data_IF_010027293797
#
_entry.id   IF_010027293797
#
_cell.length_a   1.000
_cell.length_b   1.000
_cell.length_c   1.000
_cell.angle_alpha   90.00
_cell.angle_beta   90.00
_cell.angle_gamma   90.00
#
_symmetry.space_group_name_H-M   'P 1'
#
loop_
_entity.id
_entity.type
_entity.pdbx_description
1 polymer ?
#
# COMPACT_ATOMS: atom_id res chain seq x y z
N UNK A 1 -7.53 -4.32 -3.53
CA UNK A 1 -6.59 -4.86 -4.93
C UNK A 1 -6.21 -6.65 -4.33
N UNK A 2 -5.41 -6.71 -3.39
CA UNK A 2 -4.81 -8.17 -3.22
C UNK A 2 -5.30 -9.01 -3.78
N UNK A 3 -6.81 -9.41 -3.82
CA UNK A 3 -7.38 -10.65 -4.45
C UNK A 3 -8.00 -10.12 -5.85
N UNK A 4 -7.07 -10.71 -6.55
CA UNK A 4 -7.24 -9.83 -8.30
C UNK A 4 -8.49 -11.20 -8.98
N UNK A 5 -9.16 -12.55 -8.70
CA UNK A 5 -9.87 -12.72 -9.04
C UNK A 5 -11.24 -12.26 -8.40
N UNK A 6 -11.71 -11.59 -7.59
CA UNK A 6 -12.91 -10.87 -6.87
C UNK A 6 -13.38 -9.14 -7.37
N UNK A 7 -11.67 -9.08 -8.12
CA UNK A 7 -11.82 -7.69 -8.84
C UNK A 7 -12.96 -7.55 -10.22
N UNK A 8 -13.73 -6.55 -10.61
CA UNK A 8 -13.81 -6.45 -11.93
C UNK A 8 -12.96 -5.67 -12.62
N UNK A 9 -13.44 -5.95 -14.25
CA UNK A 9 -12.27 -5.71 -14.96
C UNK A 9 -12.15 -4.22 -15.16
N UNK A 10 -12.76 -3.91 -14.77
CA UNK A 10 -12.80 -1.64 -14.62
C UNK A 10 -11.75 -1.93 -13.64
N UNK A 11 -11.70 -2.64 -12.41
CA UNK A 11 -10.72 -2.53 -11.06
C UNK A 11 -9.50 -2.72 -11.27
N UNK A 12 -9.36 -3.43 -12.30
CA UNK A 12 -8.44 -4.36 -13.16
C UNK A 12 -7.44 -3.53 -13.30
N UNK A 13 -7.90 -2.70 -14.58
CA UNK A 13 -7.69 -2.07 -15.18
C UNK A 13 -7.02 -0.31 -14.76
N UNK A 14 -7.95 -0.22 -13.39
CA UNK A 14 -7.49 0.86 -12.38
C UNK A 14 -5.97 0.47 -12.15
N UNK A 15 -6.15 -0.60 -11.05
CA UNK A 15 -5.13 -0.96 -10.28
C UNK A 15 -3.64 -0.86 -11.51
N UNK A 16 -3.82 -2.02 -12.54
CA UNK A 16 -2.91 -1.47 -13.49
C UNK A 16 -2.47 -0.34 -14.11
N UNK A 17 -3.50 0.88 -14.20
CA UNK A 17 -2.76 2.31 -14.56
C UNK A 17 -2.56 2.30 -13.11
N UNK A 18 -2.52 2.39 -12.24
CA UNK A 18 -1.42 3.17 -10.79
C UNK A 18 0.00 2.64 -10.59
N UNK A 19 -0.68 1.25 -10.97
CA UNK A 19 1.13 0.04 -10.42
C UNK A 19 2.14 0.80 -11.78
N UNK A 20 1.62 0.62 -13.24
CA UNK A 20 2.40 0.80 -14.51
C UNK A 20 2.79 2.42 -14.06
N UNK A 21 2.12 3.45 -13.80
CA UNK A 21 2.31 4.35 -13.87
C UNK A 21 3.62 4.90 -12.74
N UNK A 22 3.64 4.29 -10.94
CA UNK A 22 4.25 4.06 -9.91
C UNK A 22 5.28 3.19 -10.77
N UNK A 23 5.53 2.19 -11.12
CA UNK A 23 6.53 1.12 -11.94
C UNK A 23 7.24 2.59 -12.86
N UNK A 24 7.04 3.12 -13.48
CA UNK A 24 7.49 3.83 -14.98
C UNK A 24 8.21 5.26 -13.88
N UNK A 25 7.59 5.66 -13.07
CA UNK A 25 7.98 7.00 -12.21
C UNK A 25 9.62 6.31 -11.06
N UNK A 26 9.29 5.24 -10.65
CA UNK A 26 10.68 4.07 -10.25
C UNK A 26 11.69 3.75 -10.94
N UNK A 27 11.69 3.62 -12.33
CA UNK A 27 12.53 2.33 -13.38
C UNK A 27 12.01 1.50 -14.25
N UNK A 28 10.97 0.99 -13.73
CA UNK A 28 10.07 -0.01 -14.68
C UNK A 28 9.48 -0.89 -13.47
N UNK A 29 8.93 -1.83 -14.31
CA UNK A 29 7.89 -2.82 -13.71
C UNK A 29 9.06 -3.61 -12.58
N UNK A 30 10.06 -3.85 -14.01
CA UNK A 30 11.00 -5.07 -12.59
C UNK A 30 12.21 -4.86 -11.37
N UNK A 31 11.88 -3.58 -11.51
CA UNK A 31 12.77 -2.75 -10.41
C UNK A 31 11.43 -2.50 -9.42
N UNK A 32 10.27 -1.83 -9.63
CA UNK A 32 9.24 -1.82 -9.02
C UNK A 32 8.71 -3.54 -8.02
N UNK A 33 8.94 -3.99 -8.80
CA UNK A 33 8.52 -5.97 -8.60
C UNK A 33 9.85 -6.55 -7.47
N UNK A 34 11.16 -5.66 -7.77
CA UNK A 34 12.38 -6.10 -6.60
C UNK A 34 12.05 -5.51 -5.61
N UNK A 35 11.81 -3.93 -5.50
CA UNK A 35 11.74 -3.63 -4.45
C UNK A 35 10.22 -4.22 -3.54
N UNK A 36 9.32 -4.71 -3.91
CA UNK A 36 7.90 -4.67 -2.98
C UNK A 36 8.68 -6.37 -3.07
N UNK A 37 8.98 -7.21 -3.22
CA UNK A 37 9.60 -8.64 -3.36
C UNK A 37 10.62 -8.27 -1.64
N UNK A 38 11.47 -6.96 -2.08
CA UNK A 38 12.61 -7.16 -0.99
C UNK A 38 11.68 -6.12 0.52
N UNK A 39 10.85 -5.96 0.54
CA UNK A 39 9.97 -5.27 1.52
C UNK A 39 9.34 -6.49 2.17
N UNK A 40 8.87 -7.43 1.35
CA UNK A 40 7.83 -8.54 1.62
C UNK A 40 8.72 -9.34 2.74
N UNK A 41 10.33 -9.81 2.60
CA UNK A 41 10.68 -10.19 2.88
C UNK A 41 11.61 -10.38 4.35
N UNK A 42 11.40 -8.94 4.85
CA UNK A 42 11.78 -8.25 5.93
C UNK A 42 11.10 -8.61 6.93
N UNK A 43 11.70 -9.37 7.91
CA UNK A 43 10.80 -9.47 9.18
C UNK A 43 11.79 -8.87 10.75
N UNK A 44 11.43 -8.09 11.69
CA UNK A 44 9.27 -7.55 11.42
C UNK A 44 9.12 -6.90 9.98
N UNK A 45 7.92 -6.85 10.16
CA UNK A 45 7.40 -6.09 8.97
C UNK A 45 8.07 -4.76 8.65
N UNK A 46 8.38 -4.74 7.53
CA UNK A 46 8.62 -3.12 6.68
C UNK A 46 8.16 -2.05 7.21
N UNK A 47 7.14 -1.70 7.39
CA UNK A 47 6.75 -0.26 8.46
C UNK A 47 6.98 -0.30 9.81
N UNK A 48 7.48 -0.91 10.51
CA UNK A 48 8.16 -1.02 12.10
C UNK A 48 9.32 -1.15 11.85
N UNK A 49 10.14 -0.43 10.75
CA UNK A 49 11.52 -0.27 11.28
C UNK A 49 11.67 1.17 11.89
N UNK A 50 12.86 1.22 12.73
CA UNK A 50 12.88 2.00 13.65
C UNK A 50 13.19 3.18 13.10
N UNK A 51 14.07 3.16 12.14
CA UNK A 51 14.36 4.51 11.39
C UNK A 51 13.52 5.35 10.45
N UNK A 52 12.22 4.45 10.43
CA UNK A 52 11.19 4.74 9.29
C UNK A 52 11.63 4.87 7.75
N UNK A 53 12.33 4.01 7.70
CA UNK A 53 12.56 4.12 6.20
C UNK A 53 13.17 2.03 5.80
N UNK A 54 13.34 2.15 4.43
CA UNK A 54 13.73 0.66 4.12
C UNK A 54 14.50 1.35 2.69
N UNK A 55 16.20 0.79 3.14
CA UNK A 55 16.51 0.88 1.94
C UNK A 55 17.25 -0.50 1.68
N UNK A 56 17.00 -0.28 -0.05
CA UNK A 56 17.94 -1.65 -0.70
C UNK A 56 18.25 -0.61 -1.89
N UNK A 57 19.31 -1.91 -2.48
CA UNK A 57 20.47 -1.73 -3.34
C UNK A 57 19.62 -0.48 -4.74
N UNK A 58 18.46 -0.89 -4.88
CA UNK A 58 17.49 -0.11 -6.22
C UNK A 58 16.52 1.04 -5.71
N UNK A 59 17.27 1.57 -4.83
CA UNK A 59 16.19 2.64 -3.71
C UNK A 59 15.88 2.82 -2.45
N UNK A 60 15.29 3.85 -1.91
CA UNK A 60 14.49 3.75 -0.71
C UNK A 60 12.83 3.71 -0.70
N UNK A 61 12.49 3.39 0.40
CA UNK A 61 11.34 4.08 0.78
C UNK A 61 11.27 4.41 2.30
N UNK A 62 10.61 5.73 2.46
CA UNK A 62 11.35 6.55 3.44
C UNK A 62 9.64 6.97 4.03
N UNK A 63 9.04 6.81 5.30
CA UNK A 63 7.75 7.64 5.80
C UNK A 63 8.22 8.34 6.96
N UNK A 64 7.51 9.19 7.36
CA UNK A 64 7.43 10.71 8.54
C UNK A 64 7.42 9.99 9.93
N UNK A 65 6.73 9.05 9.92
CA UNK A 65 6.40 8.63 11.72
C UNK A 65 6.51 6.93 11.92
N UNK A 66 7.13 6.81 13.10
CA UNK A 66 7.14 5.33 13.53
C UNK A 66 5.51 4.78 13.37
N UNK A 67 5.58 3.72 13.19
CA UNK A 67 4.30 2.37 12.31
C UNK A 67 4.72 1.53 13.33
N UNK A 68 3.75 1.54 14.82
CA UNK A 68 4.06 0.08 16.02
C UNK A 68 3.15 -1.08 15.26
N UNK A 69 3.70 -2.43 15.66
CA UNK A 69 3.18 -3.31 14.98
C UNK A 69 1.88 -3.76 15.25
N UNK A 70 0.99 -3.11 16.46
CA UNK A 70 0.10 -3.09 16.81
C UNK A 70 -1.03 -2.83 15.82
N UNK A 71 -0.67 -1.47 14.88
CA UNK A 71 -1.45 -0.97 14.08
C UNK A 71 -1.11 -2.14 12.42
N UNK A 72 -0.21 -2.04 12.28
CA UNK A 72 -0.05 -3.23 10.99
C UNK A 72 -1.08 -4.50 11.61
N UNK A 73 -1.28 -5.16 12.62
CA UNK A 73 -2.16 -6.30 13.16
C UNK A 73 -3.21 -6.38 12.92
N UNK A 74 -3.80 -4.94 12.98
CA UNK A 74 -5.02 -4.20 13.15
C UNK A 74 -5.17 -4.37 11.79
N UNK A 75 -4.37 -3.57 10.80
CA UNK A 75 -4.84 -3.38 9.54
C UNK A 75 -5.26 -4.83 8.61
N UNK A 76 -4.27 -6.19 8.89
CA UNK A 76 -4.26 -7.58 8.21
C UNK A 76 -5.92 -7.98 9.12
N UNK A 77 -6.35 -7.71 10.28
CA UNK A 77 -7.11 -7.95 10.61
C UNK A 77 -8.57 -7.27 9.85
N UNK A 78 -8.26 -6.31 9.75
CA UNK A 78 -9.58 -5.54 8.83
C UNK A 78 -9.68 -6.19 7.29
N UNK A 79 -8.30 -6.34 6.74
CA UNK A 79 -8.42 -6.58 5.49
C UNK A 79 -9.18 -8.12 5.51
N UNK A 80 -8.77 -8.94 6.44
CA UNK A 80 -9.32 -10.08 6.49
C UNK A 80 -10.86 -10.16 6.83
N UNK A 81 -11.42 -9.48 7.62
CA UNK A 81 -12.62 -9.18 7.99
C UNK A 81 -13.20 -8.46 6.89
N UNK A 82 -13.52 -7.49 6.32
CA UNK A 82 -13.70 -6.52 5.38
C UNK A 82 -14.42 -7.46 3.80
N UNK A 83 -15.40 -7.19 3.50
CA UNK A 83 -15.94 -7.69 2.12
C UNK A 83 -14.92 -6.70 0.88
N UNK A 84 -15.28 -7.21 0.36
CA UNK A 84 -14.86 -6.73 -1.39
C UNK A 84 -16.02 -5.45 -1.49
N UNK A 85 -15.37 -4.23 -1.50
CA UNK A 85 -16.29 -2.77 -1.98
C UNK A 85 -16.71 -2.18 -0.45
N UNK A 86 -16.61 -2.90 0.64
CA UNK A 86 -16.91 -2.54 1.58
C UNK A 86 -15.52 -1.03 2.06
N UNK A 87 -15.97 -0.17 3.10
CA UNK A 87 -15.24 0.97 3.54
C UNK A 87 -14.64 0.12 4.64
N UNK A 88 -13.22 0.77 4.49
CA UNK A 88 -11.91 0.43 5.79
C UNK A 88 -12.10 0.98 7.34
N UNK A 89 -13.25 2.17 7.03
CA UNK A 89 -14.25 2.72 8.29
C UNK A 89 -15.44 2.42 8.24
N UNK A 90 -15.70 1.48 9.13
CA UNK A 90 -17.26 0.60 9.01
C UNK A 90 -18.16 2.00 10.00
N UNK A 91 -19.30 1.55 10.21
CA UNK A 91 -20.39 2.64 10.48
C UNK A 91 -20.22 2.95 12.14
N UNK A 92 -20.96 4.00 12.80
CA UNK A 92 -20.39 4.65 13.87
C UNK A 92 -20.67 4.01 15.49
N UNK A 93 -21.92 3.19 14.79
CA UNK A 93 -22.64 2.33 15.52
C UNK A 93 -21.96 0.91 15.79
N UNK A 94 -20.34 0.57 15.07
CA UNK A 94 -20.02 -0.87 14.84
C UNK A 94 -18.83 -0.48 16.53
N UNK A 95 -18.45 -1.61 17.10
CA UNK A 95 -17.86 -1.27 18.45
C UNK A 95 -16.25 -1.33 18.00
N UNK A 96 -15.81 -1.54 16.85
CA UNK A 96 -14.47 -1.21 15.93
C UNK A 96 -14.07 -0.04 15.93
N UNK A 97 -15.66 1.22 15.19
CA UNK A 97 -15.09 2.36 14.99
C UNK A 97 -14.26 3.48 15.71
N UNK A 98 -13.85 3.22 16.47
CA UNK A 98 -13.58 3.75 17.67
C UNK A 98 -11.63 4.00 17.23
N UNK A 99 -11.49 2.32 17.30
CA UNK A 99 -10.38 1.63 17.15
C UNK A 99 -9.72 1.91 15.82
N UNK A 100 -10.66 1.47 14.82
CA UNK A 100 -9.88 1.80 12.88
C UNK A 100 -10.16 3.52 12.87
N UNK A 101 -10.72 4.22 13.37
CA UNK A 101 -10.93 5.51 13.29
C UNK A 101 -9.40 6.30 13.74
N UNK A 102 -9.02 5.89 15.19
CA UNK A 102 -8.12 6.34 15.43
C UNK A 102 -6.39 5.62 14.71
N UNK A 103 -6.69 3.98 13.87
CA UNK A 103 -5.71 3.81 13.11
C UNK A 103 -5.65 4.97 12.17
N UNK A 104 -6.97 5.17 11.54
CA UNK A 104 -6.61 6.02 10.26
C UNK A 104 -6.14 7.27 10.38
N UNK A 105 -6.13 7.79 11.54
CA UNK A 105 -6.16 9.28 12.21
C UNK A 105 -4.70 9.34 12.28
N UNK A 106 -4.08 8.28 12.85
CA UNK A 106 -2.50 8.22 12.81
C UNK A 106 -1.89 7.93 11.72
N UNK A 107 -2.70 7.26 10.63
CA UNK A 107 -1.73 6.64 9.64
C UNK A 107 -1.88 7.57 8.03
N UNK A 108 -2.90 8.49 7.84
CA UNK A 108 -3.63 9.33 7.34
C UNK A 108 -2.38 10.62 6.71
N UNK A 109 -1.68 11.08 8.01
CA UNK A 109 -0.87 12.41 7.56
C UNK A 109 0.44 11.76 7.06
N UNK A 110 0.62 10.37 7.10
CA UNK A 110 1.82 9.82 6.51
C UNK A 110 2.09 9.84 5.22
N UNK A 111 3.14 10.40 4.51
CA UNK A 111 3.03 10.00 3.18
C UNK A 111 4.53 9.14 3.07
N UNK A 112 4.44 8.46 2.10
CA UNK A 112 5.46 7.13 1.55
C UNK A 112 6.03 7.58 0.60
N UNK A 113 7.29 7.93 0.60
CA UNK A 113 8.10 8.30 -0.29
C UNK A 113 9.23 7.19 -0.82
N UNK A 114 8.97 6.87 -2.27
CA UNK A 114 9.77 5.87 -2.78
C UNK A 114 10.32 6.39 -3.60
N UNK A 115 11.57 6.35 -3.40
CA UNK A 115 12.93 6.92 -4.29
C UNK A 115 13.96 6.08 -4.93
N UNK A 116 14.39 6.08 -6.62
CA UNK A 116 15.49 4.92 -6.90
C UNK A 116 16.49 5.59 -6.47
N UNK A 117 17.56 4.91 -6.42
CA UNK A 117 18.76 5.31 -6.21
C UNK A 117 19.36 5.82 -7.33
N UNK A 118 19.26 5.81 -8.41
CA UNK A 118 19.49 6.07 -9.54
C UNK A 118 18.90 7.78 -10.07
N UNK A 119 18.68 8.77 -10.23
CA UNK A 119 18.30 9.75 -10.79
C UNK A 119 17.91 9.86 -11.93
N UNK A 120 18.40 9.21 -12.81
CA UNK A 120 18.33 8.95 -14.32
C UNK A 120 17.51 8.27 -14.44
N UNK A 121 16.93 7.27 -13.72
CA UNK A 121 16.45 6.02 -13.51
C UNK A 121 14.48 6.40 -13.57
N UNK A 122 14.74 7.41 -12.23
CA UNK A 122 13.24 8.20 -12.23
C UNK A 122 12.95 9.03 -11.31
N UNK A 123 12.03 9.67 -11.16
CA UNK A 123 11.85 10.59 -10.07
C UNK A 123 11.51 9.97 -8.76
N UNK A 124 10.51 8.70 -8.57
CA UNK A 124 9.75 7.74 -7.33
C UNK A 124 8.91 8.31 -7.59
N UNK A 125 8.13 7.94 -6.55
CA UNK A 125 6.65 8.40 -6.33
C UNK A 125 5.99 8.61 -4.73
N UNK A 126 5.38 9.58 -4.87
CA UNK A 126 4.58 9.71 -3.39
C UNK A 126 3.17 8.93 -3.07
N UNK A 127 2.60 8.61 -2.06
CA UNK A 127 1.57 8.01 -1.71
C UNK A 127 1.02 7.94 0.03
N UNK A 128 -0.14 7.57 -0.05
CA UNK A 128 -0.89 7.86 1.47
C UNK A 128 -1.08 6.33 1.84
N UNK A 129 -1.39 5.97 3.06
CA UNK A 129 -1.92 5.21 3.46
C UNK A 129 -3.32 4.44 2.96
N UNK A 130 -3.99 5.52 2.82
CA UNK A 130 -5.67 5.58 2.53
C UNK A 130 -6.03 6.71 1.94
N UNK A 131 -7.44 6.55 0.76
CA UNK A 131 -7.91 7.29 -0.11
C UNK A 131 -9.49 7.33 0.79
N UNK A 132 -9.75 8.52 0.39
CA UNK A 132 -10.76 8.65 1.30
C UNK A 132 -12.02 9.66 -0.21
N UNK A 133 -13.20 8.89 -0.18
CA UNK A 133 -14.08 9.54 -1.43
C UNK A 133 -14.56 10.65 -1.09
N UNK A 134 -15.64 11.44 -1.33
CA UNK A 134 -16.61 12.31 -1.13
C UNK A 134 -17.66 11.95 -0.18
N UNK A 135 -17.75 10.72 -0.01
CA UNK A 135 -18.67 10.10 0.61
C UNK A 135 -18.73 9.68 1.85
N UNK A 136 -16.90 9.82 2.33
CA UNK A 136 -16.39 9.45 3.57
C UNK A 136 -16.15 8.16 3.35
N UNK A 137 -15.90 7.48 2.35
CA UNK A 137 -15.51 6.19 2.29
C UNK A 137 -14.21 5.68 2.08
N UNK A 138 -13.20 5.30 3.15
CA UNK A 138 -12.08 5.26 3.45
C UNK A 138 -11.88 4.04 2.94
N UNK A 139 -10.69 3.53 2.05
CA UNK A 139 -9.83 2.82 1.42
C UNK A 139 -8.67 2.67 1.27
N UNK A 140 -8.07 1.84 1.65
CA UNK A 140 -6.83 1.56 1.57
C UNK A 140 -6.42 1.92 0.37
N UNK A 141 -4.99 2.68 0.40
CA UNK A 141 -4.47 3.27 -0.98
C UNK A 141 -3.53 1.82 -2.04
N UNK A 142 -4.06 1.90 -3.39
CA UNK A 142 -3.79 0.40 -3.76
C UNK A 142 -1.84 0.37 -3.95
N UNK A 143 -1.47 1.53 -4.03
CA UNK A 143 0.30 1.79 -4.11
C UNK A 143 0.57 1.35 -2.54
N UNK A 144 -0.14 1.66 -1.20
CA UNK A 144 0.14 0.87 0.01
C UNK A 144 -0.65 -0.53 -0.01
N UNK A 145 -1.55 -1.16 -0.49
CA UNK A 145 -1.61 -2.67 0.13
C UNK A 145 -0.26 -3.63 -1.11
N UNK A 146 -0.29 -2.87 -2.35
CA UNK A 146 0.72 -3.29 -3.24
C UNK A 146 2.19 -3.57 -2.41
N UNK A 147 2.63 -2.86 -1.83
CA UNK A 147 4.05 -2.28 -1.43
C UNK A 147 4.00 -3.43 -0.12
N UNK A 148 2.70 -3.07 0.65
CA UNK A 148 3.24 -3.83 2.52
C UNK A 148 2.62 -5.44 2.22
N UNK A 149 1.55 -5.33 1.35
CA UNK A 149 0.14 -6.20 1.64
C UNK A 149 -0.54 -7.63 0.75
N UNK A 150 0.03 -7.06 -0.33
CA UNK A 150 -0.66 -7.95 -1.05
C UNK A 150 0.72 -9.31 -1.58
N UNK A 151 -0.02 -10.37 -2.19
CA UNK A 151 1.49 -10.80 -3.01
C UNK A 151 2.23 -10.37 -4.32
N UNK A 152 3.28 -11.28 -4.17
CA UNK A 152 3.89 -10.57 -5.30
C UNK A 152 3.07 -11.51 -6.87
N UNK A 153 2.40 -12.20 -6.59
CA UNK A 153 2.22 -13.02 -7.57
C UNK A 153 0.57 -11.86 -7.74
N UNK A 154 0.11 -11.72 -7.28
CA UNK A 154 -1.22 -10.69 -7.15
C UNK A 154 -0.89 -9.60 -7.91
N UNK A 155 0.28 -8.58 -7.38
CA UNK A 155 0.98 -7.51 -7.91
C UNK A 155 1.35 -7.90 -9.39
N UNK A 156 1.76 -8.97 -9.84
CA UNK A 156 2.69 -9.29 -11.34
C UNK A 156 0.82 -9.72 -12.08
N UNK A 157 -0.06 -10.08 -11.50
CA UNK A 157 -1.13 -10.39 -12.29
C UNK A 157 -1.99 -9.02 -12.58
N UNK A 158 -2.28 -8.19 -11.91
CA UNK A 158 -2.40 -6.42 -11.81
C UNK A 158 -1.78 -5.65 -13.18
N UNK A 159 -0.37 -6.31 -12.85
CA UNK A 159 0.83 -5.33 -14.05
C UNK A 159 0.79 -5.84 -15.39
N UNK A 160 -0.02 -7.36 -15.36
CA UNK A 160 0.21 -7.65 -16.98
C UNK A 160 -1.32 -7.96 -17.36
N UNK A 161 -2.52 -7.36 -16.26
CA UNK A 161 -3.68 -6.98 -17.11
C UNK A 161 -3.70 -6.22 -18.44
N UNK A 162 -4.24 -6.48 -19.24
CA UNK A 162 -4.60 -5.72 -20.89
C UNK A 162 -5.96 -5.67 -21.24
#
# INVERSE_FOLDING_TARGET
MCDFNNLTDEEKLHFHTILTTAANNYGGVNFLLQLIEALKNISPHALTSRHQDFLFDLGDVRWGKTIFNDKIELIKEIRVARKHGESFLPSKEDKQYKRIFNLIRTLDPITFSVRPQLRDVGEGFDFKAFDTTKENHVTLNPLFEAMFFCSIDTVKKILNYK
#
